data_IF_413513945875
#
_entry.id   IF_413513945875
#
_cell.length_a   1.000
_cell.length_b   1.000
_cell.length_c   1.000
_cell.angle_alpha   90.00
_cell.angle_beta   90.00
_cell.angle_gamma   90.00
#
_symmetry.space_group_name_H-M   'P 1'
#
loop_
_entity.id
_entity.type
_entity.pdbx_description
1 polymer ?
#
# COMPACT_ATOMS: atom_id res chain seq x y z
N UNK A 1 79.95 -8.59 6.42
CA UNK A 1 78.97 -8.71 5.65
C UNK A 1 77.73 -9.35 6.54
N UNK A 2 77.23 -8.84 6.25
CA UNK A 2 76.00 -9.53 7.25
C UNK A 2 74.65 -8.78 6.85
N UNK A 3 73.88 -8.59 5.84
CA UNK A 3 72.59 -7.29 5.92
C UNK A 3 71.18 -8.35 5.82
N UNK A 4 71.67 -9.61 5.92
CA UNK A 4 70.18 -10.53 5.22
C UNK A 4 69.35 -11.14 6.52
N UNK A 5 69.50 -10.57 7.71
CA UNK A 5 68.80 -11.07 8.67
C UNK A 5 67.46 -10.25 9.00
N UNK A 6 67.48 -9.36 8.78
CA UNK A 6 66.05 -7.95 9.15
C UNK A 6 65.07 -7.61 8.36
N UNK A 7 64.94 -8.66 7.45
CA UNK A 7 63.46 -8.44 6.44
C UNK A 7 62.17 -9.73 7.24
N UNK A 8 62.56 -10.57 7.94
CA UNK A 8 61.68 -11.63 8.31
C UNK A 8 60.60 -11.29 9.55
N UNK A 9 61.30 -10.12 10.49
CA UNK A 9 60.13 -9.65 11.33
C UNK A 9 58.90 -8.92 10.96
N UNK A 10 59.07 -8.31 10.15
CA UNK A 10 57.50 -6.92 9.67
C UNK A 10 56.81 -8.03 9.16
N UNK A 11 56.36 -8.91 9.17
CA UNK A 11 55.07 -9.39 8.15
C UNK A 11 53.49 -9.74 8.87
N UNK A 12 53.74 -10.09 9.94
CA UNK A 12 52.22 -10.62 11.04
C UNK A 12 51.71 -9.49 11.40
N UNK A 13 52.01 -7.88 11.58
CA UNK A 13 51.15 -7.02 12.50
C UNK A 13 50.01 -6.26 10.95
N UNK A 14 50.47 -6.49 9.96
CA UNK A 14 49.24 -5.82 8.71
C UNK A 14 48.31 -6.70 8.39
N UNK A 15 48.03 -8.17 8.96
CA UNK A 15 47.07 -9.05 8.63
C UNK A 15 46.14 -9.07 9.75
N UNK A 16 46.49 -8.22 11.18
CA UNK A 16 45.56 -8.33 12.17
C UNK A 16 44.30 -7.33 12.15
N UNK A 17 45.31 -6.13 11.41
CA UNK A 17 44.51 -4.94 11.47
C UNK A 17 43.68 -4.69 10.15
N UNK A 18 44.07 -5.35 8.92
CA UNK A 18 42.85 -5.84 7.95
C UNK A 18 41.78 -6.45 8.45
N UNK A 19 42.12 -7.50 9.35
CA UNK A 19 41.15 -8.75 9.38
C UNK A 19 40.21 -7.98 10.79
N UNK A 20 40.81 -7.17 11.65
CA UNK A 20 39.68 -5.93 12.53
C UNK A 20 38.69 -4.92 11.54
N UNK A 21 38.99 -4.50 10.41
CA UNK A 21 38.81 -3.66 9.53
C UNK A 21 37.76 -4.31 9.12
N UNK A 22 37.63 -5.46 8.26
CA UNK A 22 36.84 -6.41 7.52
C UNK A 22 35.79 -6.82 8.86
N UNK A 23 35.88 -7.37 10.13
CA UNK A 23 34.80 -7.52 11.16
C UNK A 23 34.50 -6.34 11.85
N UNK A 24 34.95 -5.18 11.59
CA UNK A 24 33.71 -3.77 11.93
C UNK A 24 33.15 -3.12 10.73
N UNK A 25 33.32 -3.57 9.52
CA UNK A 25 32.64 -2.84 8.26
C UNK A 25 31.45 -4.06 8.43
N UNK A 26 31.40 -5.81 8.58
CA UNK A 26 30.75 -6.32 8.73
C UNK A 26 29.68 -6.38 9.71
N UNK A 27 30.02 -5.59 10.99
CA UNK A 27 29.07 -5.62 11.89
C UNK A 27 28.23 -4.24 11.81
N UNK A 28 28.69 -2.65 11.43
CA UNK A 28 28.21 -2.01 10.70
C UNK A 28 27.37 -2.06 9.39
N UNK A 29 27.14 -3.21 8.63
CA UNK A 29 26.23 -3.92 7.74
C UNK A 29 25.34 -4.25 8.27
N UNK A 30 25.78 -5.38 9.29
CA UNK A 30 24.76 -5.47 10.03
C UNK A 30 23.61 -4.86 10.53
N UNK A 31 24.53 -3.81 11.81
CA UNK A 31 23.39 -3.37 11.86
C UNK A 31 22.48 -2.48 11.24
N UNK A 32 23.26 -2.08 10.53
CA UNK A 32 22.46 -1.17 9.12
C UNK A 32 21.30 -1.78 8.47
N UNK A 33 21.48 -3.37 8.17
CA UNK A 33 20.45 -4.17 8.30
C UNK A 33 19.90 -4.35 9.07
N UNK A 34 19.85 -4.42 10.22
CA UNK A 34 19.08 -4.68 11.63
C UNK A 34 18.26 -3.56 11.36
N UNK A 35 18.74 -2.63 11.33
CA UNK A 35 17.92 -1.20 11.78
C UNK A 35 17.06 -0.78 10.16
N UNK A 36 17.62 -1.38 9.02
CA UNK A 36 16.36 -1.28 7.90
C UNK A 36 15.51 -2.61 8.05
N UNK A 37 15.78 -3.47 8.83
CA UNK A 37 14.64 -4.64 9.27
C UNK A 37 13.93 -4.14 10.14
N UNK A 38 14.09 -3.72 11.12
CA UNK A 38 13.66 -3.10 12.54
C UNK A 38 12.44 -1.84 12.00
N UNK A 39 12.78 -1.42 10.90
CA UNK A 39 11.38 -0.21 9.94
C UNK A 39 10.42 -1.39 9.98
N UNK A 40 10.81 -2.75 10.09
CA UNK A 40 9.36 -3.60 10.11
C UNK A 40 7.95 -3.11 10.88
N UNK A 41 8.12 -2.41 11.70
CA UNK A 41 7.44 -1.81 12.65
C UNK A 41 7.16 -0.62 12.28
N UNK A 42 7.68 0.71 11.93
CA UNK A 42 7.19 1.21 10.97
C UNK A 42 6.01 1.28 9.60
N UNK A 43 6.07 0.08 9.12
CA UNK A 43 5.46 -0.64 7.55
C UNK A 43 3.48 -0.74 8.62
N UNK A 44 3.25 -1.77 9.42
CA UNK A 44 1.78 -1.31 9.77
C UNK A 44 1.06 0.44 10.46
N UNK A 45 2.14 0.92 10.82
CA UNK A 45 1.92 2.79 10.86
C UNK A 45 1.63 2.71 9.71
N UNK A 46 2.92 3.40 8.40
CA UNK A 46 2.28 3.57 7.56
C UNK A 46 1.14 2.67 6.13
N UNK A 47 1.00 1.95 6.70
CA UNK A 47 -0.03 1.06 5.69
C UNK A 47 -1.27 1.02 6.01
N UNK A 48 -1.25 1.63 7.89
CA UNK A 48 -2.88 2.32 8.32
C UNK A 48 -2.98 3.82 7.63
N UNK A 49 -1.88 4.74 7.57
CA UNK A 49 -1.97 6.01 6.95
C UNK A 49 -2.34 6.04 5.53
N UNK A 50 -1.67 5.10 4.61
CA UNK A 50 -2.34 5.15 3.43
C UNK A 50 -3.54 4.65 3.18
N UNK A 51 -4.50 3.60 3.93
CA UNK A 51 -5.64 3.24 3.96
C UNK A 51 -6.27 4.30 4.35
N UNK A 52 -6.10 4.84 5.69
CA UNK A 52 -6.85 6.55 6.18
C UNK A 52 -6.89 7.09 5.04
N UNK A 53 -5.96 7.47 4.23
CA UNK A 53 -6.07 8.38 2.91
C UNK A 53 -6.78 8.17 2.13
N UNK A 54 -6.52 6.96 1.41
CA UNK A 54 -7.04 6.29 0.15
C UNK A 54 -9.14 6.15 1.10
N UNK A 55 -9.42 6.10 2.61
CA UNK A 55 -11.06 6.39 2.72
C UNK A 55 -11.41 7.36 2.61
N UNK A 56 -10.04 8.42 3.28
CA UNK A 56 -10.55 10.19 3.03
C UNK A 56 -10.97 10.72 1.51
N UNK A 57 -10.11 10.51 0.61
CA UNK A 57 -10.20 10.62 -0.96
C UNK A 57 -11.40 9.76 -1.41
N UNK A 58 -11.79 8.65 -0.98
CA UNK A 58 -13.02 7.86 -1.52
C UNK A 58 -14.09 8.79 -1.28
N UNK A 59 -14.04 9.43 0.14
CA UNK A 59 -15.01 9.88 0.48
C UNK A 59 -15.62 11.49 0.36
N UNK A 60 -14.55 12.01 -0.25
CA UNK A 60 -14.12 13.65 -0.77
C UNK A 60 -14.33 13.53 -2.43
N UNK A 61 -14.72 12.41 -2.84
CA UNK A 61 -14.33 11.84 -4.79
C UNK A 61 -16.20 11.66 -4.56
N UNK A 62 -16.59 11.16 -3.39
CA UNK A 62 -18.02 10.61 -3.34
C UNK A 62 -19.19 11.57 -4.16
N UNK A 63 -19.20 12.51 -3.67
CA UNK A 63 -20.18 13.22 -4.62
C UNK A 63 -20.18 13.31 -6.64
N UNK A 64 -18.72 13.66 -6.94
CA UNK A 64 -18.44 13.78 -8.27
C UNK A 64 -18.85 12.29 -8.64
N UNK A 65 -18.26 10.92 -8.02
CA UNK A 65 -18.64 9.96 -8.44
C UNK A 65 -20.39 10.03 -8.71
N UNK A 66 -20.92 9.78 -7.77
CA UNK A 66 -22.60 10.03 -7.83
C UNK A 66 -22.93 11.04 -8.66
N UNK A 67 -22.36 12.09 -9.18
CA UNK A 67 -22.98 12.99 -10.55
C UNK A 67 -22.31 11.98 -11.62
N UNK A 68 -21.48 11.02 -11.55
CA UNK A 68 -20.84 10.66 -13.26
C UNK A 68 -21.67 9.75 -12.94
N UNK A 69 -21.90 9.19 -11.92
CA UNK A 69 -22.94 8.00 -12.34
C UNK A 69 -24.44 7.92 -12.37
N UNK A 70 -25.03 8.67 -12.53
CA UNK A 70 -26.27 9.75 -12.37
C UNK A 70 -26.35 10.38 -13.81
N UNK A 71 -25.16 10.94 -14.32
CA UNK A 71 -25.17 11.78 -15.85
C UNK A 71 -24.97 10.23 -16.75
N UNK A 72 -24.27 9.32 -16.72
CA UNK A 72 -24.09 8.54 -17.21
C UNK A 72 -25.23 7.30 -17.69
N UNK A 73 -25.91 6.91 -16.16
CA UNK A 73 -27.27 6.47 -16.09
C UNK A 73 -28.33 6.89 -17.16
N UNK A 74 -28.50 8.41 -17.09
CA UNK A 74 -29.14 9.44 -17.62
C UNK A 74 -29.01 9.50 -18.94
N UNK A 75 -27.80 9.41 -19.69
CA UNK A 75 -27.73 9.83 -21.17
C UNK A 75 -27.83 7.96 -21.72
N UNK A 76 -27.41 6.93 -20.81
CA UNK A 76 -27.24 5.70 -21.13
C UNK A 76 -28.91 5.20 -21.44
N UNK A 77 -29.93 5.77 -20.98
CA UNK A 77 -31.28 5.71 -20.96
C UNK A 77 -31.71 5.91 -22.46
N UNK A 78 -31.17 6.86 -23.29
CA UNK A 78 -31.49 7.11 -24.43
C UNK A 78 -31.50 6.15 -25.42
N UNK A 79 -30.32 5.40 -25.59
CA UNK A 79 -29.83 4.37 -26.33
C UNK A 79 -30.38 3.06 -25.74
N UNK A 80 -30.02 2.53 -24.80
CA UNK A 80 -30.57 1.46 -24.26
C UNK A 80 -31.48 0.91 -23.54
N UNK A 81 -32.56 1.53 -23.08
CA UNK A 81 -33.96 2.18 -22.52
C UNK A 81 -33.98 2.60 -20.92
N UNK A 82 -35.13 3.01 -20.66
CA UNK A 82 -35.17 3.76 -19.21
C UNK A 82 -34.62 2.25 -18.05
N UNK A 83 -35.14 0.95 -18.64
CA UNK A 83 -35.03 0.18 -17.44
C UNK A 83 -34.07 -0.71 -17.22
N UNK A 84 -33.32 -0.59 -18.38
CA UNK A 84 -32.15 -1.15 -18.30
C UNK A 84 -30.66 -0.38 -17.62
N UNK A 85 -30.85 1.09 -18.41
CA UNK A 85 -30.00 2.36 -17.73
C UNK A 85 -30.14 2.32 -16.05
N UNK A 86 -31.55 2.25 -15.75
CA UNK A 86 -32.12 2.27 -13.99
C UNK A 86 -31.56 1.59 -13.31
N UNK A 87 -31.74 0.04 -13.74
CA UNK A 87 -31.05 -0.68 -12.96
C UNK A 87 -29.71 -0.71 -12.46
N UNK A 88 -29.42 -0.80 -13.89
CA UNK A 88 -27.59 -0.71 -13.78
C UNK A 88 -27.31 0.33 -12.78
N UNK A 89 -27.72 1.63 -13.33
CA UNK A 89 -27.69 2.87 -12.23
C UNK A 89 -27.72 2.45 -10.59
N UNK A 90 -28.49 2.38 -10.27
CA UNK A 90 -29.23 1.90 -8.87
C UNK A 90 -28.24 0.65 -8.49
N UNK A 91 -27.99 -0.45 -9.25
CA UNK A 91 -27.04 -1.20 -8.95
C UNK A 91 -25.79 -0.12 -8.57
N UNK A 92 -24.90 0.32 -9.13
CA UNK A 92 -23.32 0.86 -9.59
C UNK A 92 -23.63 1.88 -8.23
N UNK A 93 -25.11 2.38 -8.12
CA UNK A 93 -24.88 3.48 -6.47
C UNK A 93 -24.88 2.49 -4.99
N UNK A 94 -25.46 1.25 -5.47
CA UNK A 94 -25.36 0.17 -3.95
C UNK A 94 -24.37 0.16 -3.92
N UNK A 95 -23.71 -0.82 -4.75
CA UNK A 95 -22.25 -0.93 -4.85
C UNK A 95 -21.28 0.51 -3.91
N UNK A 96 -21.54 1.25 -4.81
CA UNK A 96 -20.89 2.77 -4.23
C UNK A 96 -21.02 3.35 -2.81
N UNK A 97 -22.54 3.16 -2.24
CA UNK A 97 -23.32 3.09 -1.00
C UNK A 97 -22.00 2.54 0.00
N UNK A 98 -21.96 1.15 -0.27
CA UNK A 98 -21.32 -0.14 0.91
C UNK A 98 -19.72 0.67 0.53
N UNK A 99 -19.25 1.22 0.27
CA UNK A 99 -17.66 1.40 -0.11
C UNK A 99 -17.93 3.05 0.67
N UNK A 100 -19.01 3.73 0.32
CA UNK A 100 -18.40 4.61 1.15
C UNK A 100 -19.10 4.47 3.15
N UNK A 101 -20.00 3.45 2.81
CA UNK A 101 -20.37 2.86 4.65
C UNK A 101 -18.84 2.33 5.50
N UNK A 102 -18.46 1.54 4.29
CA UNK A 102 -17.00 1.07 4.57
C UNK A 102 -15.65 1.63 5.13
N UNK A 103 -15.25 2.82 4.30
CA UNK A 103 -14.99 3.91 4.29
C UNK A 103 -14.77 4.67 6.12
N UNK A 104 -16.59 5.35 6.20
CA UNK A 104 -16.68 5.69 7.03
C UNK A 104 -16.17 5.00 8.58
N UNK A 105 -17.05 3.52 8.18
CA UNK A 105 -16.85 2.68 9.19
C UNK A 105 -15.38 2.41 9.58
N UNK A 106 -14.22 2.21 8.70
CA UNK A 106 -12.67 2.54 8.75
C UNK A 106 -12.31 3.32 9.64
N UNK A 107 -12.71 5.12 8.74
CA UNK A 107 -12.11 5.55 10.02
C UNK A 107 -12.74 5.73 11.04
N UNK A 108 -14.07 5.50 11.56
CA UNK A 108 -14.31 5.36 13.11
C UNK A 108 -13.71 4.66 13.64
N UNK A 109 -12.89 3.70 13.13
CA UNK A 109 -12.28 2.28 14.38
C UNK A 109 -10.89 2.99 14.68
N UNK A 110 -10.72 2.69 15.39
CA UNK A 110 -9.50 2.60 16.72
C UNK A 110 -8.50 1.96 16.00
N UNK A 111 -7.35 2.86 16.00
CA UNK A 111 -5.99 2.20 15.14
C UNK A 111 -5.84 1.01 16.00
N UNK A 112 -5.94 0.96 17.03
CA UNK A 112 -5.60 -0.70 17.99
C UNK A 112 -6.18 -1.77 17.62
N UNK A 113 -7.47 -1.69 16.77
CA UNK A 113 -8.35 -2.75 16.59
C UNK A 113 -8.68 -2.78 15.51
N UNK A 114 -7.77 -2.59 14.29
CA UNK A 114 -7.64 -2.19 12.36
C UNK A 114 -6.41 -2.93 12.02
N UNK A 115 -7.34 -4.60 11.45
CA UNK A 115 -6.60 -5.52 11.62
C UNK A 115 -6.49 -5.12 9.65
N UNK A 116 -5.05 -4.57 9.50
CA UNK A 116 -4.71 -3.80 8.08
C UNK A 116 -4.74 -4.72 6.87
N UNK A 117 -4.53 -5.72 6.95
CA UNK A 117 -4.41 -6.60 5.65
C UNK A 117 -6.06 -7.40 5.37
N UNK A 118 -7.08 -7.29 6.62
CA UNK A 118 -8.58 -7.63 5.90
C UNK A 118 -9.12 -6.10 5.42
N UNK A 119 -8.49 -4.90 5.98
CA UNK A 119 -9.07 -3.97 5.47
C UNK A 119 -8.77 -3.82 4.10
N UNK A 120 -7.62 -3.76 3.92
CA UNK A 120 -7.07 -3.57 2.44
C UNK A 120 -7.62 -4.67 1.51
N UNK A 121 -7.64 -6.26 1.74
CA UNK A 121 -8.33 -7.16 0.88
C UNK A 121 -10.17 -6.53 0.88
N UNK A 122 -10.64 -6.03 1.81
CA UNK A 122 -11.65 -5.40 1.74
C UNK A 122 -12.03 -4.39 0.43
N UNK A 123 -11.08 -3.70 0.72
CA UNK A 123 -11.05 -2.25 -0.09
C UNK A 123 -11.31 -2.72 -1.28
N UNK A 124 -10.00 -3.61 -1.80
CA UNK A 124 -9.22 -4.12 -3.24
C UNK A 124 -10.71 -5.08 -3.64
N UNK A 125 -11.29 -5.44 -2.92
CA UNK A 125 -12.44 -6.54 -3.65
C UNK A 125 -13.83 -5.18 -4.05
N UNK A 126 -14.03 -4.75 -2.95
CA UNK A 126 -15.25 -3.38 -3.53
C UNK A 126 -14.38 -2.38 -4.59
N UNK A 127 -13.55 -2.20 -4.79
CA UNK A 127 -13.00 -1.49 -5.80
C UNK A 127 -13.14 -1.98 -7.33
N UNK A 128 -12.83 -3.72 -7.14
CA UNK A 128 -13.05 -4.32 -8.32
C UNK A 128 -14.55 -5.01 -8.63
N UNK A 129 -15.20 -4.68 -7.66
CA UNK A 129 -16.66 -5.14 -8.11
C UNK A 129 -17.01 -3.88 -8.44
N UNK A 130 -16.88 -2.61 -7.84
CA UNK A 130 -17.12 -1.07 -8.08
C UNK A 130 -16.36 -0.80 -10.00
N UNK A 131 -15.49 -1.40 -10.10
CA UNK A 131 -14.90 -1.50 -11.66
C UNK A 131 -15.64 -2.36 -12.78
N UNK A 132 -16.04 -3.47 -12.31
CA UNK A 132 -16.48 -4.47 -12.78
C UNK A 132 -18.10 -4.06 -13.24
N UNK A 133 -18.24 -3.59 -12.13
CA UNK A 133 -20.50 -2.64 -12.34
C UNK A 133 -20.31 -2.21 -13.78
N UNK A 134 -18.85 -0.94 -14.14
CA UNK A 134 -19.17 -0.45 -15.05
C UNK A 134 -18.82 -1.33 -16.55
N UNK A 135 -18.39 -2.32 -16.80
CA UNK A 135 -18.32 -3.06 -17.77
C UNK A 135 -19.86 -3.69 -18.30
N UNK A 136 -21.00 -3.90 -17.26
CA UNK A 136 -21.95 -3.95 -17.76
C UNK A 136 -22.88 -3.19 -18.51
N UNK A 137 -22.60 -1.75 -18.20
CA UNK A 137 -22.99 -1.11 -18.86
C UNK A 137 -22.92 -1.01 -20.52
N UNK A 138 -21.80 -1.65 -21.02
CA UNK A 138 -21.86 -2.16 -22.29
C UNK A 138 -22.31 -3.32 -22.97
N UNK A 139 -23.01 -4.30 -21.97
CA UNK A 139 -23.93 -5.26 -22.34
C UNK A 139 -25.10 -5.19 -22.41
#
# INVERSE_FOLDING_TARGET
MSIASDQRDRAPAADGSSAKRRRAAARQVREARDRLASSIGMRPAFDYELLRLFAQNRLAASLVILLLVGTVGLLSSLWTGALKAGTWTSAVLMIHAVIVSKCRQFLNEPPSHVNIRSWRLRFILLDLFFGLSWMFILI
#
